data_IF_203989295366
#
_entry.id   IF_203989295366
#
_cell.length_a   1.000
_cell.length_b   1.000
_cell.length_c   1.000
_cell.angle_alpha   90.00
_cell.angle_beta   90.00
_cell.angle_gamma   90.00
#
_symmetry.space_group_name_H-M   'P 1'
#
loop_
_entity.id
_entity.type
_entity.pdbx_description
1 polymer ?
#
# COMPACT_ATOMS: atom_id res chain seq x y z
N UNK A 1 4.46 -41.95 7.14
CA UNK A 1 5.12 -40.67 6.76
C UNK A 1 3.70 -39.89 6.32
N UNK A 2 3.72 -38.88 6.92
CA UNK A 2 2.57 -37.61 7.13
C UNK A 2 2.90 -36.59 6.16
N UNK A 3 2.38 -36.29 4.58
CA UNK A 3 2.26 -35.45 3.87
C UNK A 3 2.59 -34.33 4.00
N UNK A 4 3.29 -33.34 3.56
CA UNK A 4 4.21 -32.23 3.85
C UNK A 4 2.63 -30.85 3.88
N UNK A 5 2.42 -30.22 4.73
CA UNK A 5 1.68 -29.14 4.59
C UNK A 5 1.73 -27.90 3.88
N UNK A 6 1.38 -28.11 2.73
CA UNK A 6 1.60 -26.99 1.58
C UNK A 6 0.63 -25.78 1.89
N UNK A 7 1.49 -24.72 2.35
CA UNK A 7 1.29 -23.05 2.81
C UNK A 7 0.05 -22.82 1.63
N UNK A 8 -0.91 -22.71 1.77
CA UNK A 8 -1.69 -21.78 0.98
C UNK A 8 -1.96 -20.31 1.29
N UNK A 9 -1.01 -19.99 0.24
CA UNK A 9 -0.93 -18.82 0.15
C UNK A 9 -2.23 -17.97 -0.32
N UNK A 10 -2.94 -18.05 1.22
CA UNK A 10 -4.64 -17.00 0.96
C UNK A 10 -4.43 -15.59 0.09
N UNK A 11 -4.16 -15.24 -1.65
CA UNK A 11 -4.16 -14.61 -1.99
C UNK A 11 -5.71 -14.09 -1.50
N UNK A 12 -6.09 -13.20 -1.10
CA UNK A 12 -7.22 -12.86 -0.63
C UNK A 12 -7.28 -11.63 -2.10
N UNK A 13 -7.70 -12.21 -3.30
CA UNK A 13 -8.55 -11.73 -4.36
C UNK A 13 -9.96 -10.96 -3.76
N UNK A 14 -9.55 -10.11 -3.98
CA UNK A 14 -11.22 -9.30 -3.90
C UNK A 14 -12.14 -9.96 -4.68
N UNK A 15 -13.37 -10.00 -4.35
CA UNK A 15 -14.70 -10.08 -5.92
C UNK A 15 -14.09 -9.21 -6.43
N UNK A 16 -14.35 -9.52 -8.34
CA UNK A 16 -14.18 -9.07 -9.25
C UNK A 16 -15.68 -8.06 -8.98
N UNK A 17 -16.62 -8.23 -8.51
CA UNK A 17 -17.47 -7.11 -8.22
C UNK A 17 -17.26 -6.03 -7.50
N UNK A 18 -15.97 -6.04 -7.23
CA UNK A 18 -15.80 -4.63 -6.17
C UNK A 18 -14.99 -3.55 -6.74
N UNK A 19 -15.57 -2.64 -7.51
CA UNK A 19 -15.07 -1.63 -8.19
C UNK A 19 -14.76 -0.49 -7.36
N UNK A 20 -13.60 -0.22 -7.38
CA UNK A 20 -12.96 0.49 -7.05
C UNK A 20 -13.51 1.99 -6.99
N UNK A 21 -14.29 1.97 -8.47
CA UNK A 21 -14.90 3.58 -9.32
C UNK A 21 -15.46 4.24 -8.26
N UNK A 22 -16.39 3.65 -7.36
CA UNK A 22 -17.09 4.36 -6.02
C UNK A 22 -16.35 4.68 -4.80
N UNK A 23 -15.57 4.24 -4.72
CA UNK A 23 -14.75 4.20 -3.32
C UNK A 23 -14.90 6.07 -3.09
N UNK A 24 -15.06 6.64 -1.64
CA UNK A 24 -14.60 8.02 -2.08
C UNK A 24 -13.35 8.07 -1.01
N UNK A 25 -12.53 8.35 -2.37
CA UNK A 25 -10.92 7.83 -1.59
C UNK A 25 -10.94 9.54 -0.60
N UNK A 26 -11.72 10.33 -0.63
CA UNK A 26 -11.71 11.35 0.39
C UNK A 26 -11.81 11.19 1.59
N UNK A 27 -13.16 9.71 2.01
CA UNK A 27 -13.45 9.34 3.09
C UNK A 27 -11.50 8.77 3.95
N UNK A 28 -11.30 8.43 3.07
CA UNK A 28 -9.86 7.59 3.79
C UNK A 28 -8.84 8.94 3.86
N UNK A 29 -8.48 9.94 3.38
CA UNK A 29 -7.76 10.64 3.64
C UNK A 29 -8.48 11.44 5.01
N UNK A 30 -9.86 11.66 5.00
CA UNK A 30 -10.30 12.43 6.75
C UNK A 30 -10.46 11.34 7.52
N UNK A 31 -10.42 9.87 6.88
CA UNK A 31 -9.78 8.85 8.28
C UNK A 31 -8.28 9.37 8.69
N UNK A 32 -7.53 9.04 7.55
CA UNK A 32 -6.26 9.56 7.62
C UNK A 32 -5.76 10.77 9.08
N UNK A 33 -6.70 11.46 8.75
CA UNK A 33 -6.22 12.76 9.61
C UNK A 33 -6.58 12.60 10.88
N UNK A 34 -8.00 12.09 10.81
CA UNK A 34 -8.61 11.99 11.91
C UNK A 34 -7.85 10.85 13.09
N UNK A 35 -7.38 9.72 12.50
CA UNK A 35 -6.54 8.63 13.13
C UNK A 35 -5.01 9.51 13.70
N UNK A 36 -4.57 10.37 12.54
CA UNK A 36 -3.14 10.95 12.96
C UNK A 36 -3.64 12.14 14.49
N UNK A 37 -4.46 12.81 13.87
CA UNK A 37 -5.07 13.89 15.02
C UNK A 37 -5.28 13.38 16.40
N UNK A 38 -5.87 12.25 16.46
CA UNK A 38 -6.62 11.76 17.91
C UNK A 38 -5.31 10.34 18.47
N UNK A 39 -3.98 10.54 17.82
CA UNK A 39 -2.86 9.40 17.84
C UNK A 39 -3.36 8.07 18.35
N UNK A 40 -4.10 7.43 17.18
CA UNK A 40 -4.39 6.51 17.31
C UNK A 40 -3.68 5.26 17.00
N UNK A 41 -3.34 4.30 17.72
CA UNK A 41 -2.45 3.49 17.00
C UNK A 41 -2.80 2.88 15.60
N UNK A 42 -1.91 2.99 14.81
CA UNK A 42 -2.40 2.61 13.41
C UNK A 42 -1.05 1.71 13.60
N UNK A 43 -1.62 0.18 12.87
CA UNK A 43 -0.68 -1.09 12.27
C UNK A 43 -0.06 -0.39 10.79
N UNK A 44 1.06 -0.99 10.74
CA UNK A 44 2.03 -1.34 9.55
C UNK A 44 1.01 -1.86 8.78
N UNK A 45 0.16 -2.94 8.96
CA UNK A 45 -0.98 -3.69 8.42
C UNK A 45 -2.02 -3.16 7.62
N UNK A 46 -2.59 -1.48 8.14
CA UNK A 46 -3.00 -1.15 7.24
C UNK A 46 -3.10 -0.24 6.89
N UNK A 47 -1.53 0.08 6.26
CA UNK A 47 -1.05 0.76 5.40
C UNK A 47 -0.96 0.08 4.09
N UNK A 48 -0.42 -1.46 4.43
CA UNK A 48 -0.56 -2.71 3.53
C UNK A 48 -1.63 -2.67 2.84
N UNK A 49 -2.57 -2.21 3.20
CA UNK A 49 -4.21 -2.71 2.36
C UNK A 49 -4.55 -1.20 1.80
N UNK A 50 -4.16 -0.18 2.02
CA UNK A 50 -4.31 0.91 1.62
C UNK A 50 -3.54 0.90 0.38
N UNK A 51 -2.00 0.76 0.47
CA UNK A 51 -1.09 0.95 -0.86
C UNK A 51 -1.95 -0.37 -2.02
N UNK A 52 -2.05 -1.47 -1.45
CA UNK A 52 -3.20 -2.85 -2.28
C UNK A 52 -4.33 -1.98 -3.08
N UNK A 53 -5.04 -1.66 -2.14
CA UNK A 53 -6.36 -1.01 -2.63
C UNK A 53 -6.07 0.55 -3.85
N UNK A 54 -5.04 1.11 -3.21
CA UNK A 54 -4.61 1.84 -4.86
C UNK A 54 -3.85 1.44 -5.46
N UNK A 55 -3.17 0.35 -5.47
CA UNK A 55 -2.32 0.01 -6.94
C UNK A 55 -2.95 -0.93 -7.38
N UNK A 56 -4.70 -1.74 -6.72
CA UNK A 56 -5.48 -2.15 -7.36
C UNK A 56 -6.36 -1.16 -8.29
N UNK A 57 -6.65 -0.04 -8.04
CA UNK A 57 -7.55 0.78 -8.47
C UNK A 57 -6.96 1.90 -9.63
N UNK A 58 -5.29 1.43 -9.53
CA UNK A 58 -4.32 2.31 -10.97
C UNK A 58 -4.16 3.42 -10.48
N UNK A 59 -4.03 3.83 -9.24
CA UNK A 59 -3.50 5.22 -8.72
C UNK A 59 -2.47 5.25 -8.01
N UNK A 60 -1.29 5.35 -9.16
CA UNK A 60 0.11 5.58 -8.60
C UNK A 60 0.74 6.71 -7.60
N UNK A 61 0.11 7.75 -7.90
CA UNK A 61 0.39 8.68 -7.29
C UNK A 61 0.02 8.99 -5.74
N UNK A 62 -1.72 8.26 -5.39
CA UNK A 62 -2.40 7.81 -4.43
C UNK A 62 -1.30 7.46 -3.84
N UNK A 63 -1.27 5.71 -4.10
CA UNK A 63 -0.28 4.58 -3.30
C UNK A 63 1.09 5.23 -3.36
N UNK A 64 1.91 5.85 -3.93
CA UNK A 64 2.90 6.22 -3.27
C UNK A 64 2.70 7.87 -2.32
N UNK A 65 1.87 8.19 -1.87
CA UNK A 65 1.20 9.06 -1.22
C UNK A 65 1.57 8.28 0.56
N UNK A 66 0.31 7.54 0.34
CA UNK A 66 0.49 6.53 1.38
C UNK A 66 1.42 5.53 2.09
N UNK A 67 2.37 5.53 1.15
CA UNK A 67 3.54 4.95 1.27
C UNK A 67 4.86 5.74 2.06
N UNK A 68 4.38 7.35 2.03
CA UNK A 68 4.72 8.05 3.01
C UNK A 68 4.30 8.87 3.88
N UNK A 69 2.90 7.99 4.14
CA UNK A 69 2.35 8.94 5.13
C UNK A 69 2.35 6.96 6.06
N UNK A 70 3.25 6.33 5.66
CA UNK A 70 3.53 5.46 6.89
C UNK A 70 4.60 6.10 7.76
N UNK A 71 5.53 6.69 7.41
CA UNK A 71 6.80 7.17 7.89
C UNK A 71 6.52 8.79 8.98
N UNK A 72 5.08 9.50 8.42
CA UNK A 72 4.50 10.51 8.96
C UNK A 72 3.87 10.32 10.99
N UNK A 73 3.49 8.49 10.33
CA UNK A 73 2.80 8.17 11.47
C UNK A 73 3.59 7.36 12.27
N UNK A 74 5.29 8.13 12.18
CA UNK A 74 6.42 7.04 12.78
C UNK A 74 6.45 5.58 12.87
N UNK A 75 5.78 4.93 12.27
CA UNK A 75 6.03 3.63 11.42
C UNK A 75 7.09 3.22 10.47
N UNK A 76 7.68 1.93 10.51
CA UNK A 76 9.13 1.24 9.82
C UNK A 76 8.22 0.72 8.69
N UNK A 77 8.33 0.83 7.57
CA UNK A 77 7.70 0.49 6.02
C UNK A 77 8.58 -0.94 6.01
N UNK A 78 7.67 -2.10 6.40
CA UNK A 78 8.10 -3.29 5.77
C UNK A 78 8.53 -3.77 4.18
N UNK A 79 9.41 -4.37 3.55
CA UNK A 79 9.75 -4.67 2.69
C UNK A 79 8.63 -5.05 1.62
N UNK A 80 7.46 -5.49 2.32
CA UNK A 80 6.32 -6.02 1.30
C UNK A 80 6.10 -4.57 0.60
N UNK A 81 5.99 -3.74 1.43
CA UNK A 81 5.19 -2.43 0.59
C UNK A 81 5.96 -1.55 -0.16
N UNK A 82 7.51 -1.49 0.64
CA UNK A 82 8.23 -1.31 -0.85
C UNK A 82 8.13 -1.69 -2.08
N UNK A 83 7.93 -3.17 -2.24
CA UNK A 83 8.21 -4.06 -3.55
C UNK A 83 6.64 -4.13 -3.88
N UNK A 84 5.52 -3.69 -3.48
CA UNK A 84 4.20 -3.62 -3.94
C UNK A 84 4.15 -2.07 -4.57
N UNK A 85 4.75 -0.98 -4.01
CA UNK A 85 4.60 0.35 -4.51
C UNK A 85 5.36 0.52 -5.69
N UNK A 86 7.09 -0.02 -5.48
CA UNK A 86 7.57 -0.74 -6.92
C UNK A 86 7.01 -1.11 -7.94
N UNK A 87 6.57 -2.00 -8.24
CA UNK A 87 6.29 -2.79 -8.86
C UNK A 87 4.47 -1.74 -9.49
N UNK A 88 4.10 -1.15 -8.83
CA UNK A 88 3.01 0.08 -9.46
C UNK A 88 3.55 1.10 -10.29
N UNK A 89 4.63 1.66 -9.53
CA UNK A 89 5.25 2.46 -10.18
C UNK A 89 6.03 2.45 -11.31
N UNK A 90 6.46 1.75 -11.86
CA UNK A 90 7.39 0.87 -12.54
C UNK A 90 6.50 -0.21 -13.58
N UNK A 91 5.33 -0.25 -13.28
CA UNK A 91 4.29 -0.54 -14.79
C UNK A 91 3.79 1.04 -15.11
N UNK A 92 4.08 1.86 -14.77
CA UNK A 92 3.67 3.45 -15.22
C UNK A 92 4.51 4.27 -15.52
N UNK A 93 4.93 4.72 -16.93
CA UNK A 93 6.31 5.15 -17.57
C UNK A 93 6.50 6.49 -17.24
N UNK A 94 5.47 7.13 -16.71
CA UNK A 94 5.69 8.46 -16.11
C UNK A 94 6.10 8.27 -14.52
N UNK A 95 6.33 7.03 -13.87
CA UNK A 95 6.82 7.07 -12.15
C UNK A 95 8.00 6.08 -12.23
N UNK A 96 9.00 6.14 -13.44
CA UNK A 96 10.20 5.09 -13.75
C UNK A 96 10.70 6.05 -12.42
N UNK A 97 11.02 7.16 -13.19
CA UNK A 97 12.16 8.27 -12.16
C UNK A 97 11.77 8.12 -10.36
N UNK A 98 10.16 8.37 -10.14
CA UNK A 98 10.14 8.18 -8.31
C UNK A 98 10.30 6.67 -7.79
N UNK A 99 10.79 5.62 -8.93
CA UNK A 99 10.41 4.66 -8.41
C UNK A 99 11.96 4.15 -8.20
N UNK A 100 12.82 4.38 -8.97
CA UNK A 100 14.16 4.84 -9.01
C UNK A 100 14.85 6.10 -7.43
N UNK A 101 13.88 6.73 -7.56
CA UNK A 101 14.22 7.35 -6.11
C UNK A 101 13.71 6.82 -5.06
N UNK A 102 12.84 6.45 -4.89
CA UNK A 102 12.27 5.35 -3.79
C UNK A 102 13.11 4.06 -3.26
N UNK A 103 13.30 3.64 -4.37
CA UNK A 103 14.45 2.54 -4.46
C UNK A 103 15.73 2.50 -3.98
N UNK A 104 16.32 4.07 -3.78
CA UNK A 104 17.62 4.43 -3.23
C UNK A 104 17.33 4.75 -2.26
N UNK A 105 16.18 5.70 -1.37
CA UNK A 105 16.09 5.74 -0.48
C UNK A 105 16.27 5.04 0.47
N UNK A 106 15.43 3.87 -0.16
CA UNK A 106 14.90 2.68 0.70
C UNK A 106 16.47 1.60 1.10
N UNK A 107 17.50 1.68 0.37
CA UNK A 107 18.94 1.26 0.27
C UNK A 107 19.81 1.61 0.99
N UNK A 108 19.81 2.85 1.18
CA UNK A 108 20.59 3.56 2.41
C UNK A 108 20.31 3.39 3.77
#
# INVERSE_FOLDING_TARGET
MSPPLNPIFVTLTLPSSFSFSNLPFSLIDDLLIRLNSNQYWVTSTFFCYLIKIYAEADLPKKALNIFYKILEFNIKPLPRHLNRILELLVSHRNFIMPAFDLFNIAHK
#
